data_IF_826728742334
#
_entry.id   IF_826728742334
#
_cell.length_a   1.000
_cell.length_b   1.000
_cell.length_c   1.000
_cell.angle_alpha   90.00
_cell.angle_beta   90.00
_cell.angle_gamma   90.00
#
_symmetry.space_group_name_H-M   'P 1'
#
loop_
_entity.id
_entity.type
_entity.pdbx_description
1 polymer ?
#
# COMPACT_ATOMS: atom_id res chain seq x y z
N UNK A 1 -29.30 -34.23 -44.70
CA UNK A 1 -28.67 -33.31 -44.55
C UNK A 1 -29.34 -31.98 -44.08
N UNK A 2 -29.19 -31.68 -42.92
CA UNK A 2 -29.63 -30.06 -42.46
C UNK A 2 -28.13 -29.76 -41.64
N UNK A 3 -27.90 -28.81 -41.92
CA UNK A 3 -26.88 -27.86 -41.38
C UNK A 3 -27.67 -27.11 -39.93
N UNK A 4 -26.85 -26.83 -39.27
CA UNK A 4 -27.27 -26.25 -37.72
C UNK A 4 -26.37 -25.01 -38.06
N UNK A 5 -26.86 -23.80 -37.61
CA UNK A 5 -26.27 -22.74 -37.74
C UNK A 5 -25.37 -22.19 -36.06
N UNK A 6 -24.25 -22.08 -36.70
CA UNK A 6 -23.11 -21.53 -35.58
C UNK A 6 -23.99 -20.38 -34.61
N UNK A 7 -24.05 -20.26 -33.98
CA UNK A 7 -24.73 -19.29 -32.55
C UNK A 7 -23.33 -19.10 -31.63
N UNK A 8 -22.32 -18.01 -32.01
CA UNK A 8 -21.12 -18.17 -31.18
C UNK A 8 -20.67 -16.11 -31.89
N UNK A 9 -20.90 -15.70 -30.80
CA UNK A 9 -20.30 -14.15 -30.37
C UNK A 9 -21.33 -13.30 -29.93
N UNK A 10 -22.02 -13.33 -28.71
CA UNK A 10 -22.29 -12.39 -28.13
C UNK A 10 -22.24 -12.08 -26.59
N UNK A 11 -21.48 -12.77 -25.97
CA UNK A 11 -21.35 -12.76 -24.80
C UNK A 11 -20.40 -12.21 -24.40
N UNK A 12 -19.50 -11.69 -24.67
CA UNK A 12 -18.71 -10.55 -24.16
C UNK A 12 -18.40 -9.17 -24.20
N UNK A 13 -19.24 -8.76 -24.86
CA UNK A 13 -19.66 -7.15 -25.45
C UNK A 13 -20.34 -6.62 -24.46
N UNK A 14 -21.57 -7.63 -23.82
CA UNK A 14 -22.63 -7.14 -22.64
C UNK A 14 -22.05 -6.59 -21.23
N UNK A 15 -21.13 -7.73 -20.71
CA UNK A 15 -20.41 -7.75 -19.64
C UNK A 15 -18.97 -6.09 -19.29
N UNK A 16 -18.50 -5.75 -20.68
CA UNK A 16 -17.99 -4.63 -20.33
C UNK A 16 -18.90 -3.74 -20.47
N UNK A 17 -19.88 -3.31 -21.32
CA UNK A 17 -20.75 -1.94 -21.19
C UNK A 17 -21.31 -1.78 -20.23
N UNK A 18 -21.44 -3.06 -19.29
CA UNK A 18 -22.18 -2.94 -18.23
C UNK A 18 -21.87 -2.64 -16.66
N UNK A 19 -19.64 -2.85 -16.84
CA UNK A 19 -19.14 -2.32 -16.00
C UNK A 19 -19.11 -0.76 -16.13
N UNK A 20 -18.71 -0.30 -17.53
CA UNK A 20 -18.72 1.02 -18.09
C UNK A 20 -19.91 1.72 -17.38
N UNK A 21 -21.32 1.39 -17.34
CA UNK A 21 -22.37 2.05 -16.84
C UNK A 21 -22.37 2.59 -15.60
N UNK A 22 -21.54 1.69 -14.60
CA UNK A 22 -21.71 1.80 -12.77
C UNK A 22 -20.54 3.14 -12.72
N UNK A 23 -19.65 3.08 -13.19
CA UNK A 23 -18.63 4.00 -13.37
C UNK A 23 -18.99 5.49 -13.97
N UNK A 24 -20.28 5.75 -14.80
CA UNK A 24 -20.61 6.88 -14.64
C UNK A 24 -22.08 6.93 -14.65
N UNK A 25 -22.48 6.26 -13.58
CA UNK A 25 -23.61 6.78 -12.92
C UNK A 25 -23.57 7.79 -11.76
N UNK A 26 -22.81 7.31 -10.99
CA UNK A 26 -22.54 8.13 -9.74
C UNK A 26 -21.40 9.09 -9.42
N UNK A 27 -21.82 10.36 -9.67
CA UNK A 27 -21.25 11.34 -9.30
C UNK A 27 -21.00 11.54 -7.73
N UNK A 28 -19.59 12.04 -7.56
CA UNK A 28 -18.84 12.11 -6.19
C UNK A 28 -18.70 11.06 -5.18
N UNK A 29 -19.31 10.35 -5.74
CA UNK A 29 -19.45 8.36 -5.10
C UNK A 29 -17.75 8.05 -5.28
N UNK A 30 -16.88 7.52 -4.67
CA UNK A 30 -16.15 6.72 -4.57
C UNK A 30 -16.81 5.56 -5.31
N UNK A 31 -16.71 4.43 -6.51
CA UNK A 31 -17.51 3.35 -6.59
C UNK A 31 -17.01 2.47 -5.46
N UNK A 32 -18.03 2.05 -4.52
CA UNK A 32 -17.27 1.31 -3.91
C UNK A 32 -17.31 -0.44 -4.23
N UNK A 33 -15.93 -0.72 -4.60
CA UNK A 33 -16.39 -1.84 -5.59
C UNK A 33 -16.85 -3.49 -4.58
N UNK A 34 -16.88 -4.37 -5.22
CA UNK A 34 -17.65 -5.53 -4.96
C UNK A 34 -16.78 -6.21 -3.86
N UNK A 35 -16.71 -6.76 -2.55
CA UNK A 35 -16.34 -7.24 -2.15
C UNK A 35 -15.98 -8.74 -2.41
N UNK A 36 -16.96 -9.32 -3.38
CA UNK A 36 -17.07 -10.90 -3.88
C UNK A 36 -15.99 -10.91 -5.28
N UNK A 37 -15.73 -9.31 -6.00
CA UNK A 37 -14.85 -9.35 -6.92
C UNK A 37 -13.19 -9.03 -6.08
N UNK A 38 -13.70 -8.66 -4.84
CA UNK A 38 -12.07 -8.84 -4.34
C UNK A 38 -11.50 -10.21 -3.94
N UNK A 39 -12.33 -11.03 -3.69
CA UNK A 39 -12.03 -12.10 -3.02
C UNK A 39 -12.05 -13.47 -3.98
N UNK A 40 -12.85 -13.09 -5.20
CA UNK A 40 -12.38 -13.91 -6.32
C UNK A 40 -12.39 -13.59 -7.53
N UNK A 41 -11.73 -12.13 -7.77
CA UNK A 41 -10.71 -11.82 -8.60
C UNK A 41 -10.00 -10.64 -8.22
N UNK A 42 -9.06 -10.54 -7.59
CA UNK A 42 -8.25 -9.82 -6.70
C UNK A 42 -7.68 -8.88 -7.34
N UNK A 43 -7.00 -9.31 -8.70
CA UNK A 43 -6.27 -8.40 -9.67
C UNK A 43 -7.19 -7.75 -10.61
N UNK A 44 -8.79 -8.27 -10.67
CA UNK A 44 -9.22 -7.40 -11.40
C UNK A 44 -9.90 -6.03 -10.56
N UNK A 45 -10.06 -6.47 -9.28
CA UNK A 45 -10.00 -5.65 -8.13
C UNK A 45 -9.02 -4.67 -7.79
N UNK A 46 -7.60 -4.92 -7.98
CA UNK A 46 -6.73 -4.36 -7.94
C UNK A 46 -6.96 -3.07 -8.94
N UNK A 47 -6.90 -3.51 -10.25
CA UNK A 47 -6.60 -2.35 -11.76
C UNK A 47 -8.38 -1.50 -11.39
N UNK A 48 -9.02 -2.13 -11.39
CA UNK A 48 -10.43 -1.23 -10.90
C UNK A 48 -9.97 0.21 -9.61
N UNK A 49 -9.09 -0.50 -8.79
CA UNK A 49 -9.07 0.53 -7.75
C UNK A 49 -7.77 1.46 -8.42
N UNK A 50 -6.82 1.12 -8.64
CA UNK A 50 -5.99 1.73 -9.59
C UNK A 50 -6.08 2.44 -10.55
N UNK A 51 -7.12 2.39 -11.16
CA UNK A 51 -8.47 3.31 -12.25
C UNK A 51 -8.97 4.49 -11.62
N UNK A 52 -9.16 4.46 -10.18
CA UNK A 52 -10.22 4.97 -9.37
C UNK A 52 -9.12 5.95 -8.81
N UNK A 53 -8.45 5.69 -7.62
CA UNK A 53 -7.19 6.12 -7.07
C UNK A 53 -6.60 7.44 -7.91
N UNK A 54 -6.29 7.38 -9.32
CA UNK A 54 -5.39 7.78 -10.57
C UNK A 54 -6.23 8.76 -11.40
N UNK A 55 -7.69 8.63 -10.94
CA UNK A 55 -8.37 9.75 -12.00
C UNK A 55 -8.38 10.94 -11.77
N UNK A 56 -8.50 11.23 -12.95
CA UNK A 56 -8.17 13.34 -12.97
C UNK A 56 -9.27 13.90 -12.16
N UNK A 57 -8.12 14.45 -11.02
CA UNK A 57 -8.97 15.54 -9.83
C UNK A 57 -9.80 16.55 -9.93
N UNK A 58 -9.64 17.07 -11.91
CA UNK A 58 -10.05 17.89 -12.19
C UNK A 58 -9.59 19.14 -11.71
N UNK A 59 -8.36 19.41 -11.26
CA UNK A 59 -8.25 20.19 -10.46
C UNK A 59 -7.37 21.44 -11.88
N UNK A 60 -8.08 22.59 -11.71
CA UNK A 60 -7.36 23.77 -12.91
C UNK A 60 -6.21 24.12 -12.60
N UNK A 61 -5.48 23.80 -13.95
CA UNK A 61 -3.99 24.04 -14.34
C UNK A 61 -3.26 22.67 -13.63
N UNK A 62 -3.29 21.86 -12.98
CA UNK A 62 -2.45 21.03 -12.50
C UNK A 62 -2.98 19.43 -13.04
N UNK A 63 -2.05 18.31 -13.41
CA UNK A 63 -2.69 16.77 -13.96
C UNK A 63 -2.47 16.13 -12.01
N UNK A 64 -3.49 16.32 -11.26
CA UNK A 64 -3.36 15.27 -10.36
C UNK A 64 -4.12 14.89 -9.97
N UNK A 65 -3.71 13.39 -9.74
CA UNK A 65 -4.44 12.44 -9.82
C UNK A 65 -5.24 11.92 -8.48
N UNK A 66 -6.22 12.11 -8.52
CA UNK A 66 -7.61 11.49 -7.31
C UNK A 66 -7.04 11.83 -5.80
N UNK A 67 -6.06 10.69 -5.94
CA UNK A 67 -5.29 10.44 -4.66
C UNK A 67 -4.54 11.60 -4.29
N UNK A 68 -3.77 12.19 -4.91
CA UNK A 68 -3.03 13.78 -4.54
C UNK A 68 -3.62 14.45 -3.88
N UNK A 69 -5.25 14.32 -3.85
CA UNK A 69 -5.85 15.52 -3.08
C UNK A 69 -6.10 14.85 -1.75
N UNK A 70 -5.51 13.67 -1.94
CA UNK A 70 -5.94 13.09 -0.26
C UNK A 70 -5.08 13.70 0.77
N UNK A 71 -5.51 13.26 2.08
CA UNK A 71 -4.61 13.88 3.28
C UNK A 71 -3.63 13.11 3.60
N UNK A 72 -1.98 13.69 3.37
CA UNK A 72 -1.17 12.78 4.11
C UNK A 72 -0.92 12.48 5.03
N UNK A 73 0.29 12.04 5.71
CA UNK A 73 0.64 11.82 7.15
C UNK A 73 0.89 13.34 7.95
N UNK A 74 1.48 13.89 7.23
CA UNK A 74 1.57 15.28 7.79
C UNK A 74 0.62 16.11 8.08
N UNK A 75 -0.87 15.98 7.16
CA UNK A 75 -2.08 16.46 7.73
C UNK A 75 -2.82 15.61 8.35
N UNK A 76 -2.56 14.69 8.71
CA UNK A 76 -3.54 13.84 9.47
C UNK A 76 -2.82 13.59 11.25
N UNK A 77 -1.14 13.69 11.38
CA UNK A 77 -1.02 13.60 12.44
C UNK A 77 -0.09 14.81 13.03
N UNK A 78 -1.20 15.72 13.47
CA UNK A 78 -0.94 17.01 14.00
C UNK A 78 -1.80 17.44 14.88
N UNK A 79 -1.94 18.54 15.77
CA UNK A 79 -2.44 18.38 16.92
C UNK A 79 -3.89 19.06 16.74
N UNK A 80 -4.33 19.37 15.62
CA UNK A 80 -5.19 19.74 14.97
C UNK A 80 -5.75 19.50 13.35
N UNK A 81 -5.87 18.29 12.93
CA UNK A 81 -5.79 17.58 11.45
C UNK A 81 -7.12 18.54 10.66
N UNK A 82 -7.13 18.55 9.59
CA UNK A 82 -8.32 19.16 9.01
C UNK A 82 -7.74 18.89 7.56
N UNK A 83 -9.11 18.03 7.13
CA UNK A 83 -9.06 17.49 5.49
C UNK A 83 -8.76 18.55 4.51
N UNK A 84 -8.04 18.32 4.03
CA UNK A 84 -7.23 19.28 2.79
C UNK A 84 -8.14 19.52 1.95
N UNK A 85 -8.29 20.99 1.28
CA UNK A 85 -9.13 21.26 0.82
C UNK A 85 -8.19 21.85 -0.63
N UNK A 86 -7.23 22.01 -0.57
CA UNK A 86 -6.41 22.07 -1.93
C UNK A 86 -5.84 20.92 -1.61
N UNK A 87 -5.21 20.79 -3.39
CA UNK A 87 -3.95 19.50 -3.61
C UNK A 87 -2.40 19.79 -2.62
N UNK A 88 -1.85 18.74 -2.21
CA UNK A 88 -0.71 19.04 -1.70
C UNK A 88 0.45 18.29 -2.37
N UNK A 89 1.27 18.91 -2.76
CA UNK A 89 2.50 18.72 -3.75
C UNK A 89 2.99 17.75 -3.07
N UNK A 90 3.43 17.09 -3.93
CA UNK A 90 4.30 15.93 -3.56
C UNK A 90 5.46 15.76 -2.53
N UNK A 91 5.08 15.33 -1.50
CA UNK A 91 6.03 15.29 -0.16
C UNK A 91 7.52 15.13 -0.96
N UNK A 92 8.50 16.51 -0.96
CA UNK A 92 9.71 16.47 -1.84
C UNK A 92 10.70 16.18 -0.15
N UNK A 93 11.21 14.88 0.03
CA UNK A 93 11.44 14.76 1.19
C UNK A 93 11.25 13.93 1.81
N UNK A 94 10.36 12.88 1.81
CA UNK A 94 9.75 11.94 2.55
C UNK A 94 10.82 10.80 2.15
N UNK A 95 11.28 9.95 3.39
CA UNK A 95 12.33 9.19 3.00
C UNK A 95 11.37 7.81 3.24
N UNK A 96 11.74 7.37 2.62
CA UNK A 96 10.87 5.29 2.00
C UNK A 96 11.30 4.80 3.35
N UNK A 97 10.43 4.61 3.97
CA UNK A 97 10.71 3.26 5.27
C UNK A 97 11.27 2.21 5.34
N UNK A 98 11.72 1.74 4.08
CA UNK A 98 12.56 0.17 3.80
C UNK A 98 14.09 1.23 4.08
N UNK A 99 14.34 2.50 3.46
CA UNK A 99 15.71 3.11 4.11
C UNK A 99 15.65 3.06 5.28
N UNK A 100 14.50 3.48 6.39
CA UNK A 100 15.22 3.80 7.39
C UNK A 100 14.84 2.26 8.38
N UNK A 101 14.22 1.32 7.84
CA UNK A 101 14.71 -0.11 8.71
C UNK A 101 16.02 -0.54 7.82
N UNK A 102 16.51 -0.20 7.40
CA UNK A 102 17.87 -0.60 6.98
C UNK A 102 18.97 0.12 7.91
N UNK A 103 18.64 1.17 8.21
CA UNK A 103 19.28 2.07 8.92
C UNK A 103 19.53 1.66 10.67
N UNK A 104 18.23 1.04 11.13
CA UNK A 104 18.23 0.50 12.30
C UNK A 104 18.49 -0.75 12.23
N UNK A 105 18.93 -1.40 11.44
CA UNK A 105 19.49 -2.53 11.75
C UNK A 105 20.54 -2.76 11.93
N UNK A 106 21.79 -2.03 11.84
CA UNK A 106 23.26 -1.84 11.27
C UNK A 106 23.95 -1.47 12.52
N UNK A 107 22.72 -1.15 13.21
CA UNK A 107 23.90 -0.23 14.24
C UNK A 107 24.63 0.66 14.26
N UNK A 108 24.86 1.32 13.28
CA UNK A 108 25.74 2.31 12.22
C UNK A 108 25.11 3.11 11.09
N UNK A 109 25.56 4.19 10.70
CA UNK A 109 25.19 5.08 10.18
C UNK A 109 25.42 4.53 8.62
N UNK A 110 25.21 3.47 8.01
CA UNK A 110 25.70 3.18 6.91
C UNK A 110 24.54 3.81 5.88
N UNK A 111 24.81 4.83 4.80
CA UNK A 111 24.08 6.00 4.20
C UNK A 111 24.52 4.83 3.03
N UNK A 112 23.52 4.01 2.67
CA UNK A 112 23.39 3.37 1.57
C UNK A 112 23.11 4.47 0.76
N UNK A 113 23.99 4.66 -0.34
CA UNK A 113 23.18 5.44 -1.57
C UNK A 113 22.76 4.71 -2.22
N UNK A 114 21.32 4.76 -2.38
CA UNK A 114 20.79 3.95 -2.85
C UNK A 114 21.20 3.84 -4.60
N UNK A 115 21.57 2.57 -5.25
CA UNK A 115 22.03 3.08 -6.33
C UNK A 115 20.99 3.33 -7.39
N UNK A 116 20.75 4.46 -7.72
CA UNK A 116 19.63 4.65 -9.00
C UNK A 116 18.68 6.13 -8.11
N UNK A 117 18.90 7.18 -7.95
CA UNK A 117 17.87 8.51 -7.14
C UNK A 117 17.36 8.10 -5.88
N UNK A 118 17.09 9.15 -5.28
CA UNK A 118 16.31 9.28 -4.02
C UNK A 118 14.85 9.47 -4.34
N UNK A 119 14.49 8.06 -4.31
CA UNK A 119 12.92 7.53 -4.52
C UNK A 119 12.39 8.15 -3.15
N UNK A 120 11.27 9.23 -3.31
CA UNK A 120 10.44 9.81 -1.85
C UNK A 120 9.47 8.84 -1.96
N UNK A 121 8.70 8.62 -0.60
CA UNK A 121 7.83 7.85 -0.40
C UNK A 121 6.76 8.81 0.23
N UNK A 122 5.58 8.67 -0.23
CA UNK A 122 4.27 9.27 0.53
C UNK A 122 3.40 8.51 0.81
N UNK A 123 2.62 8.40 2.10
CA UNK A 123 0.85 8.22 2.27
C UNK A 123 0.02 8.76 1.96
N UNK A 124 -1.10 8.82 1.35
CA UNK A 124 -2.18 9.44 1.41
C UNK A 124 -3.36 8.46 1.64
N UNK A 125 -4.69 9.14 2.32
CA UNK A 125 -5.70 8.60 2.95
C UNK A 125 -6.95 9.10 2.52
N UNK A 126 -7.68 8.35 2.11
CA UNK A 126 -9.01 9.14 1.41
C UNK A 126 -9.83 9.74 2.72
N UNK A 127 -10.80 10.07 2.13
CA UNK A 127 -11.58 11.38 3.58
C UNK A 127 -12.34 9.81 4.73
N UNK A 128 -12.74 8.77 4.49
CA UNK A 128 -13.26 7.66 5.21
C UNK A 128 -12.44 7.57 6.20
N UNK A 129 -10.99 7.47 5.45
CA UNK A 129 -10.01 6.71 6.37
C UNK A 129 -9.96 7.83 7.46
N UNK A 130 -9.25 9.28 6.85
CA UNK A 130 -8.79 10.44 7.87
C UNK A 130 -9.80 10.76 8.74
N UNK A 131 -11.47 10.63 8.54
CA UNK A 131 -12.34 10.97 9.89
C UNK A 131 -12.30 9.87 10.42
N UNK A 132 -12.14 8.58 10.20
CA UNK A 132 -11.98 7.41 11.14
C UNK A 132 -10.97 7.69 11.98
N UNK A 133 -9.33 7.98 11.84
CA UNK A 133 -8.76 8.36 12.31
C UNK A 133 -8.82 9.68 13.29
N UNK A 134 -9.47 10.74 13.07
CA UNK A 134 -10.34 12.01 13.27
C UNK A 134 -10.74 11.79 14.35
N UNK A 135 -11.84 11.26 14.37
CA UNK A 135 -13.24 10.87 15.14
C UNK A 135 -12.41 10.06 16.62
N UNK A 136 -11.75 8.71 16.12
CA UNK A 136 -11.31 7.51 16.79
C UNK A 136 -10.01 8.43 17.85
N UNK A 137 -9.60 10.00 17.76
CA UNK A 137 -8.40 10.42 18.10
C UNK A 137 -6.92 9.33 17.98
N UNK A 138 -6.86 8.93 16.90
CA UNK A 138 -6.15 8.06 16.44
C UNK A 138 -4.63 8.75 15.99
N UNK A 139 -4.57 9.62 15.87
CA UNK A 139 -3.68 10.74 15.71
C UNK A 139 -2.53 11.40 16.68
N UNK A 140 -3.30 11.05 17.54
CA UNK A 140 -2.53 11.32 19.31
C UNK A 140 -2.46 10.19 20.06
N UNK A 141 -1.89 10.20 21.26
CA UNK A 141 -0.98 9.35 21.91
C UNK A 141 -2.17 8.92 23.20
N UNK A 142 -2.79 10.27 24.01
CA UNK A 142 -4.03 10.03 24.32
C UNK A 142 -5.00 9.32 23.83
N UNK A 143 -5.33 8.81 22.65
CA UNK A 143 -6.34 8.33 22.00
C UNK A 143 -5.81 7.18 22.10
N UNK A 144 -4.45 6.70 21.46
CA UNK A 144 -3.86 5.41 21.83
C UNK A 144 -4.20 4.68 22.66
N UNK A 145 -3.87 5.39 23.91
CA UNK A 145 -3.53 5.00 25.14
C UNK A 145 -5.70 4.27 25.76
N UNK A 146 -6.38 5.66 25.45
CA UNK A 146 -7.63 5.54 25.66
C UNK A 146 -8.45 4.45 24.89
N UNK A 147 -7.61 3.97 23.63
CA UNK A 147 -8.44 2.85 23.09
C UNK A 147 -7.96 1.56 23.53
N UNK A 148 -6.72 1.47 23.79
CA UNK A 148 -6.07 0.38 24.28
C UNK A 148 -6.85 -0.08 25.59
N UNK A 149 -7.21 0.91 26.49
CA UNK A 149 -7.36 0.74 27.84
C UNK A 149 -9.22 0.52 28.04
N UNK A 150 -9.76 0.46 26.84
CA UNK A 150 -10.86 0.12 26.38
C UNK A 150 -11.39 -1.07 26.08
N UNK A 151 -9.86 -1.46 25.52
CA UNK A 151 -9.54 -3.28 24.57
C UNK A 151 -10.60 -3.04 23.03
N UNK A 152 -10.61 -1.72 23.24
CA UNK A 152 -11.50 -1.33 21.59
C UNK A 152 -10.70 -1.60 20.47
N UNK A 153 -11.34 -3.16 19.43
CA UNK A 153 -10.56 -3.25 18.83
C UNK A 153 -11.09 -1.83 17.45
N UNK A 154 -10.03 -1.63 16.49
CA UNK A 154 -9.58 -0.49 15.98
C UNK A 154 -10.37 -1.22 14.62
N UNK A 155 -11.62 -0.66 13.82
CA UNK A 155 -12.04 -1.45 12.52
C UNK A 155 -12.11 -0.29 11.64
N UNK A 156 -11.46 0.08 10.66
CA UNK A 156 -11.89 0.97 9.61
C UNK A 156 -13.32 0.48 8.45
N UNK A 157 -13.73 1.96 8.58
CA UNK A 157 -15.07 1.84 7.27
C UNK A 157 -14.53 1.48 6.26
N UNK A 158 -15.44 0.42 5.79
CA UNK A 158 -15.24 -0.16 4.15
C UNK A 158 -14.83 0.68 3.56
N UNK A 159 -15.20 1.52 3.38
CA UNK A 159 -15.16 3.01 2.16
C UNK A 159 -13.64 3.04 2.19
N UNK A 160 -12.69 3.21 3.09
CA UNK A 160 -11.39 3.29 3.35
C UNK A 160 -10.62 3.15 2.45
N UNK A 161 -9.31 3.90 2.17
CA UNK A 161 -8.22 3.59 1.25
C UNK A 161 -7.31 4.67 1.30
N UNK A 162 -6.23 3.96 1.10
CA UNK A 162 -4.59 4.13 1.18
C UNK A 162 -3.82 4.35 0.66
N UNK A 163 -2.76 4.88 -0.05
CA UNK A 163 -1.93 4.97 -1.48
C UNK A 163 -0.71 5.26 -1.03
N UNK A 164 0.35 4.28 -0.76
CA UNK A 164 1.53 4.60 -0.53
C UNK A 164 2.27 4.48 -2.33
N UNK A 165 2.40 5.76 -2.28
CA UNK A 165 3.38 6.02 -3.72
C UNK A 165 4.95 6.39 -3.62
N UNK A 166 5.74 6.26 -4.19
CA UNK A 166 6.82 6.18 -4.83
C UNK A 166 7.43 6.75 -5.81
N UNK A 167 8.18 8.21 -5.67
CA UNK A 167 8.40 9.36 -6.54
C UNK A 167 10.08 9.38 -6.72
N UNK A 168 10.51 9.74 -7.88
CA UNK A 168 11.80 9.88 -8.55
C UNK A 168 11.65 11.35 -9.07
N UNK A 169 12.43 12.41 -8.55
CA UNK A 169 12.79 13.26 -9.51
C UNK A 169 13.34 13.03 -10.35
N UNK A 170 12.48 13.56 -11.71
CA UNK A 170 13.02 13.38 -12.94
C UNK A 170 14.29 13.38 -13.59
N UNK A 171 14.98 14.47 -12.73
CA UNK A 171 16.44 14.75 -12.77
C UNK A 171 17.43 13.03 -12.33
N UNK A 172 16.29 12.88 -11.96
CA UNK A 172 17.09 11.22 -10.96
C UNK A 172 16.98 10.32 -11.70
N UNK A 173 16.22 9.94 -12.89
CA UNK A 173 15.77 8.97 -13.50
C UNK A 173 16.74 8.31 -14.55
N UNK A 174 17.52 9.10 -14.97
CA UNK A 174 18.96 8.30 -15.64
C UNK A 174 19.82 7.43 -14.77
N UNK A 175 19.53 7.40 -13.12
CA UNK A 175 20.53 6.77 -11.82
C UNK A 175 19.86 6.29 -11.79
N UNK A 176 18.22 6.28 -11.98
CA UNK A 176 17.66 5.14 -11.32
C UNK A 176 16.92 3.86 -12.30
N UNK A 177 16.84 4.02 -13.55
CA UNK A 177 16.73 3.44 -14.48
C UNK A 177 17.19 3.15 -15.79
N UNK A 178 17.69 4.44 -16.13
CA UNK A 178 18.48 4.31 -17.19
C UNK A 178 18.02 5.45 -18.33
N UNK A 179 16.67 5.84 -17.93
CA UNK A 179 16.69 6.95 -18.50
C UNK A 179 17.01 7.66 -18.74
N UNK A 180 16.93 8.49 -20.80
CA UNK A 180 17.61 9.58 -20.97
C UNK A 180 16.82 10.75 -21.89
N UNK A 181 15.82 10.54 -21.60
CA UNK A 181 14.68 11.07 -22.31
C UNK A 181 14.74 12.69 -21.74
N UNK A 182 14.28 13.82 -22.24
CA UNK A 182 13.81 14.74 -21.51
C UNK A 182 13.01 14.74 -20.10
N UNK A 183 12.49 15.93 -19.95
CA UNK A 183 11.57 16.13 -18.95
C UNK A 183 10.37 16.01 -20.11
N UNK A 184 10.14 16.92 -20.88
CA UNK A 184 8.56 16.63 -21.43
C UNK A 184 8.78 14.98 -22.27
N UNK A 185 9.77 13.91 -22.47
CA UNK A 185 9.57 13.04 -22.86
C UNK A 185 9.17 11.78 -21.32
N UNK A 186 9.58 12.09 -20.19
CA UNK A 186 9.37 11.97 -19.14
C UNK A 186 7.50 11.87 -18.86
N UNK A 187 6.97 12.78 -18.79
CA UNK A 187 6.05 13.20 -18.72
C UNK A 187 4.62 12.48 -19.37
N UNK A 188 5.47 11.79 -20.18
CA UNK A 188 4.59 11.00 -21.82
C UNK A 188 4.81 9.59 -21.29
N UNK A 189 5.53 9.13 -20.50
CA UNK A 189 5.55 8.16 -20.09
C UNK A 189 5.37 7.55 -18.51
N UNK A 190 5.86 8.90 -18.18
CA UNK A 190 5.32 8.71 -16.64
C UNK A 190 4.08 9.69 -16.26
N UNK A 191 3.57 9.59 -15.22
CA UNK A 191 2.92 10.59 -14.27
C UNK A 191 3.57 11.27 -13.55
N UNK A 192 3.27 12.61 -14.24
CA UNK A 192 4.80 13.18 -13.24
C UNK A 192 4.38 14.47 -12.90
N UNK A 193 4.18 15.20 -11.28
CA UNK A 193 3.90 16.22 -10.74
C UNK A 193 5.11 17.32 -9.65
N UNK A 194 4.51 17.95 -9.87
CA UNK A 194 5.44 19.45 -9.61
C UNK A 194 5.51 19.62 -8.18
N UNK A 195 6.58 19.78 -7.44
CA UNK A 195 6.82 20.37 -6.34
C UNK A 195 8.01 21.51 -5.81
N UNK A 196 8.12 21.96 -5.06
CA UNK A 196 9.42 22.54 -5.22
C UNK A 196 9.99 23.61 -6.40
N UNK A 197 9.27 23.75 -7.43
CA UNK A 197 10.16 24.04 -8.90
C UNK A 197 10.79 23.09 -9.48
N UNK A 198 10.38 21.43 -9.23
CA UNK A 198 10.87 20.47 -9.46
C UNK A 198 9.98 19.22 -9.65
N UNK A 199 10.09 18.30 -10.82
CA UNK A 199 9.22 17.70 -11.30
C UNK A 199 9.51 16.26 -10.55
N UNK A 200 8.34 15.50 -10.37
CA UNK A 200 8.68 14.11 -9.44
C UNK A 200 7.83 13.12 -10.53
N UNK A 201 8.53 12.04 -11.23
CA UNK A 201 7.75 11.00 -11.77
C UNK A 201 7.43 9.65 -11.02
N UNK A 202 5.76 8.82 -10.72
CA UNK A 202 5.38 8.49 -10.01
C UNK A 202 5.93 7.03 -10.74
N UNK A 203 6.86 6.20 -9.89
CA UNK A 203 7.71 5.05 -10.40
C UNK A 203 6.97 3.75 -9.91
N UNK A 204 6.78 4.05 -8.52
CA UNK A 204 5.57 2.90 -7.72
C UNK A 204 4.56 3.36 -7.25
N UNK A 205 3.60 2.34 -7.22
CA UNK A 205 2.10 2.35 -5.78
C UNK A 205 2.08 1.20 -4.81
N UNK A 206 1.58 1.38 -3.65
CA UNK A 206 0.18 0.27 -3.66
C UNK A 206 -1.25 1.22 -3.27
N UNK A 207 -1.53 0.58 -3.44
CA UNK A 207 -3.16 0.44 -3.21
C UNK A 207 -3.99 -0.43 -2.63
N UNK A 208 -4.22 -0.07 -0.98
CA UNK A 208 -4.62 -0.57 -0.05
C UNK A 208 -6.12 -0.45 0.10
N UNK A 209 -7.07 -1.24 0.35
CA UNK A 209 -8.89 -1.21 0.55
C UNK A 209 -9.07 -1.82 1.34
N UNK A 210 -10.09 -1.07 2.59
CA UNK A 210 -10.50 -2.03 3.69
C UNK A 210 -11.78 -2.48 3.26
N UNK A 211 -12.29 -2.66 1.91
CA UNK A 211 -13.16 -3.13 0.91
C UNK A 211 -13.22 -4.34 2.03
N UNK A 212 -12.26 -5.84 2.49
CA UNK A 212 -12.74 -7.26 3.34
C UNK A 212 -11.53 -6.61 4.67
N UNK A 213 -12.28 -8.04 5.29
CA UNK A 213 -11.77 -7.43 6.63
C UNK A 213 -10.33 -7.08 6.75
N UNK A 214 -9.33 -8.02 5.73
CA UNK A 214 -7.84 -8.19 6.34
C UNK A 214 -7.45 -7.09 5.02
N UNK A 215 -8.06 -6.03 4.58
CA UNK A 215 -7.98 -5.21 3.17
C UNK A 215 -7.73 -5.78 2.01
N UNK A 216 -7.88 -4.76 0.98
CA UNK A 216 -7.36 -5.85 -0.47
C UNK A 216 -5.62 -4.91 -0.53
N UNK A 217 -4.79 -6.11 -0.69
CA UNK A 217 -3.24 -5.09 -1.00
C UNK A 217 -2.79 -5.34 -2.69
N UNK A 218 -2.65 -3.87 -3.17
CA UNK A 218 -2.14 -4.40 -4.74
C UNK A 218 -0.67 -3.52 -4.95
N UNK A 219 0.08 -4.13 -5.64
CA UNK A 219 1.44 -2.79 -5.76
C UNK A 219 1.59 -2.94 -7.44
N UNK A 220 1.87 -1.47 -7.69
CA UNK A 220 1.93 -1.43 -9.31
C UNK A 220 3.68 -0.59 -9.34
N UNK A 221 3.91 -0.89 -10.21
CA UNK A 221 5.43 -0.40 -10.74
C UNK A 221 5.02 -0.49 -11.86
N UNK A 222 5.86 1.44 -12.72
CA UNK A 222 6.28 1.58 -14.23
C UNK A 222 6.80 0.33 -14.81
N UNK A 223 6.65 0.08 -15.68
CA UNK A 223 7.07 -1.23 -16.60
C UNK A 223 8.73 -1.10 -16.69
N UNK A 224 9.07 0.31 -16.86
CA UNK A 224 10.77 0.34 -16.97
C UNK A 224 11.29 0.15 -15.76
N UNK A 225 10.91 -0.03 -14.53
CA UNK A 225 11.41 -0.51 -13.17
C UNK A 225 12.50 -1.73 -13.60
N UNK A 226 13.98 -1.72 -13.17
CA UNK A 226 15.22 -2.29 -12.91
C UNK A 226 14.46 -3.40 -11.47
N UNK A 227 14.41 -4.90 -11.96
CA UNK A 227 14.51 -5.77 -10.70
C UNK A 227 12.60 -6.16 -10.85
N UNK A 228 11.70 -5.41 -11.60
CA UNK A 228 10.33 -5.44 -11.53
C UNK A 228 9.80 -6.57 -10.89
N UNK A 229 10.32 -7.62 -11.43
CA UNK A 229 9.55 -9.34 -11.83
C UNK A 229 10.91 -9.90 -11.12
N UNK A 230 12.11 -9.64 -10.30
CA UNK A 230 12.71 -10.30 -9.63
C UNK A 230 12.03 -10.55 -8.57
N UNK A 231 12.96 -11.98 -8.44
CA UNK A 231 12.87 -12.99 -6.99
C UNK A 231 11.11 -13.07 -6.47
N UNK A 232 10.36 -12.34 -6.54
CA UNK A 232 8.96 -12.93 -6.30
C UNK A 232 8.15 -12.76 -7.79
N UNK A 233 8.71 -12.41 -8.87
CA UNK A 233 7.63 -12.54 -10.25
C UNK A 233 7.21 -11.39 -10.54
N UNK A 234 6.22 -11.42 -11.94
CA UNK A 234 4.51 -10.30 -11.14
C UNK A 234 4.04 -11.19 -11.72
N UNK A 235 2.52 -11.04 -11.27
CA UNK A 235 1.39 -11.82 -11.03
C UNK A 235 0.21 -11.50 -11.06
N UNK A 236 -0.26 -11.04 -12.70
CA UNK A 236 -1.35 -10.16 -12.77
C UNK A 236 -1.97 -11.19 -13.40
N UNK A 237 -2.91 -11.83 -12.82
CA UNK A 237 -3.79 -12.82 -13.82
C UNK A 237 -5.43 -12.36 -14.44
N UNK A 238 -5.78 -10.85 -14.45
CA UNK A 238 -6.62 -10.34 -15.36
C UNK A 238 -6.13 -9.29 -16.34
N UNK A 239 -5.03 -8.37 -15.83
CA UNK A 239 -4.74 -7.15 -17.02
C UNK A 239 -3.08 -7.91 -17.67
N UNK A 240 -2.86 -8.79 -17.16
CA UNK A 240 -1.21 -9.12 -18.12
C UNK A 240 -1.71 -10.31 -19.48
N UNK A 241 -1.09 -9.93 -20.28
CA UNK A 241 -1.43 -11.40 -21.06
C UNK A 241 -0.72 -12.76 -20.61
N UNK A 242 0.36 -12.52 -19.74
CA UNK A 242 1.79 -13.17 -19.22
C UNK A 242 2.31 -13.00 -18.16
N UNK A 243 1.73 -13.98 -17.06
CA UNK A 243 2.43 -13.95 -15.95
C UNK A 243 4.50 -13.78 -15.89
N UNK A 244 5.18 -13.11 -15.21
CA UNK A 244 6.40 -13.62 -15.22
C UNK A 244 7.06 -13.85 -14.28
N UNK A 245 7.96 -14.90 -14.27
CA UNK A 245 8.33 -15.78 -13.57
C UNK A 245 9.42 -15.15 -12.90
N UNK A 246 9.76 -15.28 -11.55
CA UNK A 246 10.75 -15.18 -11.18
C UNK A 246 12.15 -15.27 -12.02
N UNK A 247 13.11 -14.39 -12.40
CA UNK A 247 14.22 -15.20 -13.12
C UNK A 247 16.02 -14.94 -12.17
N UNK A 248 15.99 -14.10 -11.23
CA UNK A 248 16.97 -14.18 -9.82
C UNK A 248 16.75 -15.18 -8.74
N UNK A 249 17.80 -15.53 -7.94
CA UNK A 249 18.26 -16.19 -6.95
C UNK A 249 17.51 -15.10 -5.77
N UNK A 250 16.78 -15.10 -4.30
CA UNK A 250 16.51 -14.11 -3.83
C UNK A 250 17.10 -13.41 -2.85
N UNK A 251 18.35 -12.98 -3.43
CA UNK A 251 19.72 -12.43 -2.45
C UNK A 251 19.58 -11.04 -2.74
N UNK A 252 19.64 -10.44 -3.90
CA UNK A 252 19.66 -9.21 -4.25
C UNK A 252 18.94 -8.57 -5.45
N UNK A 253 18.11 -7.46 -5.17
CA UNK A 253 17.36 -7.41 -6.57
C UNK A 253 18.35 -6.99 -8.10
N UNK A 254 18.03 -7.04 -9.19
CA UNK A 254 18.69 -7.07 -10.29
C UNK A 254 18.62 -5.87 -11.01
N UNK A 255 19.43 -5.59 -12.21
CA UNK A 255 19.37 -4.38 -12.70
C UNK A 255 18.36 -4.38 -13.95
N UNK A 256 18.03 -6.09 -14.32
CA UNK A 256 17.37 -6.53 -15.48
C UNK A 256 15.96 -5.52 -15.46
N UNK A 257 15.90 -5.48 -16.75
CA UNK A 257 14.26 -4.58 -17.30
C UNK A 257 13.93 -5.83 -17.62
N UNK A 258 12.31 -5.50 -17.80
CA UNK A 258 11.96 -6.67 -18.34
C UNK A 258 10.44 -6.07 -19.37
N UNK A 259 10.25 -7.28 -20.15
CA UNK A 259 9.27 -6.54 -21.29
C UNK A 259 7.89 -5.59 -20.80
N UNK A 260 7.24 -5.07 -21.39
CA UNK A 260 6.13 -4.26 -21.25
C UNK A 260 5.19 -5.05 -20.88
N UNK A 261 4.24 -4.98 -19.79
CA UNK A 261 3.44 -5.85 -19.26
C UNK A 261 1.81 -5.64 -20.21
N UNK A 262 1.99 -6.41 -21.67
CA UNK A 262 1.18 -6.34 -22.42
C UNK A 262 -0.54 -6.52 -22.26
N UNK A 263 -1.45 -5.42 -21.77
CA UNK A 263 -2.54 -5.45 -21.09
C UNK A 263 -3.60 -6.56 -22.42
N UNK A 264 -4.42 -7.04 -21.40
CA UNK A 264 -5.48 -7.25 -21.77
C UNK A 264 -6.36 -6.83 -22.48
N UNK A 265 -7.60 -7.25 -23.45
CA UNK A 265 -8.26 -6.55 -23.92
C UNK A 265 -9.07 -5.97 -23.28
N UNK A 266 -9.75 -6.59 -21.90
CA UNK A 266 -10.27 -6.25 -20.85
C UNK A 266 -10.37 -5.04 -20.28
N UNK A 267 -8.86 -4.87 -19.88
CA UNK A 267 -7.92 -4.19 -18.85
C UNK A 267 -7.75 -3.22 -19.80
N UNK A 268 -7.70 -3.37 -21.00
CA UNK A 268 -7.26 -2.37 -22.57
C UNK A 268 -8.76 -1.25 -22.31
N UNK A 269 -10.22 -1.81 -22.70
CA UNK A 269 -11.05 -1.22 -22.08
C UNK A 269 -11.49 -0.15 -21.47
N UNK A 270 -11.25 -0.92 -19.87
CA UNK A 270 -11.49 -0.03 -18.46
C UNK A 270 -10.28 1.31 -18.63
N UNK A 271 -9.45 1.05 -19.54
CA UNK A 271 -7.97 2.23 -19.17
C UNK A 271 -8.94 3.26 -20.12
N UNK A 272 -9.49 2.54 -21.89
CA UNK A 272 -10.19 3.15 -22.03
C UNK A 272 -11.50 4.13 -21.51
N UNK A 273 -12.47 3.23 -21.21
CA UNK A 273 -13.58 4.23 -20.32
C UNK A 273 -13.13 5.19 -18.80
N UNK A 274 -12.19 5.01 -18.72
CA UNK A 274 -11.71 5.36 -16.74
C UNK A 274 -11.02 7.14 -17.80
N UNK A 275 -10.85 7.18 -19.12
CA UNK A 275 -10.15 8.57 -19.34
C UNK A 275 -8.66 9.59 -18.80
N UNK A 276 -7.84 8.55 -18.05
CA UNK A 276 -6.88 8.77 -17.38
C UNK A 276 -6.01 9.71 -17.98
N UNK A 277 -4.35 10.18 -17.52
CA UNK A 277 -3.57 10.24 -17.73
C UNK A 277 -2.73 9.52 -18.84
N UNK A 278 -2.32 9.55 -20.20
CA UNK A 278 -2.21 8.10 -21.26
C UNK A 278 -0.84 7.73 -20.55
N UNK A 279 -0.07 7.74 -19.63
CA UNK A 279 1.15 7.67 -18.89
C UNK A 279 0.70 6.14 -18.18
N UNK A 280 -0.62 6.48 -17.08
CA UNK A 280 -0.77 4.90 -16.41
C UNK A 280 -1.07 4.12 -17.09
N UNK A 281 -0.91 3.99 -18.68
CA UNK A 281 -0.95 2.55 -19.18
C UNK A 281 0.21 1.97 -18.72
N UNK A 282 1.21 2.35 -18.47
CA UNK A 282 2.60 2.08 -18.77
C UNK A 282 3.08 1.59 -17.09
N UNK A 283 1.99 1.64 -16.59
CA UNK A 283 1.95 0.63 -14.83
C UNK A 283 1.78 -0.33 -15.01
N UNK A 284 2.37 -1.55 -14.41
CA UNK A 284 2.39 -3.08 -14.21
C UNK A 284 1.99 -3.12 -12.76
N UNK A 285 0.55 -4.15 -12.99
CA UNK A 285 0.20 -4.77 -11.62
C UNK A 285 1.52 -5.90 -11.38
N UNK A 286 2.01 -5.81 -10.16
CA UNK A 286 3.25 -6.69 -9.92
C UNK A 286 2.25 -8.23 -9.06
N UNK A 287 0.95 -7.70 -8.50
CA UNK A 287 0.40 -8.74 -7.55
C UNK A 287 -0.88 -7.78 -6.95
N UNK A 288 -1.61 -9.10 -6.38
CA UNK A 288 -2.37 -8.41 -5.51
C UNK A 288 -2.49 -9.34 -4.48
N UNK A 289 -3.05 -9.76 -3.04
CA UNK A 289 -3.12 -10.37 -1.82
C UNK A 289 -4.11 -9.91 -1.26
N UNK A 290 -5.36 -10.66 -0.80
CA UNK A 290 -6.20 -10.82 0.37
C UNK A 290 -6.27 -11.78 1.38
N UNK A 291 -5.88 -12.56 1.51
CA UNK A 291 -5.39 -13.52 2.18
C UNK A 291 -4.18 -13.58 2.58
N UNK A 292 -3.47 -13.90 3.88
CA UNK A 292 -1.51 -14.48 4.36
C UNK A 292 -1.67 -15.57 3.56
N UNK A 293 -2.11 -16.56 3.00
CA UNK A 293 -2.18 -17.98 2.42
C UNK A 293 -2.75 -17.93 0.97
N UNK A 294 -2.21 -18.12 -0.01
CA UNK A 294 -3.26 -18.83 -0.83
C UNK A 294 -3.61 -20.30 -1.27
N UNK A 295 -4.35 -20.70 -1.88
CA UNK A 295 -5.63 -21.73 -1.48
C UNK A 295 -4.95 -22.95 -1.08
N UNK A 296 -3.88 -23.32 -1.66
CA UNK A 296 -3.14 -24.23 -1.26
C UNK A 296 -2.95 -24.72 0.48
N UNK A 297 -2.33 -23.13 0.93
CA UNK A 297 -1.88 -22.87 2.11
C UNK A 297 -0.37 -22.74 2.11
N UNK A 298 0.17 -21.96 1.17
CA UNK A 298 1.29 -21.62 1.06
C UNK A 298 0.86 -19.99 1.56
N UNK A 299 2.28 -19.17 1.73
CA UNK A 299 2.40 -18.10 2.86
C UNK A 299 2.13 -17.21 1.28
N UNK A 300 1.33 -15.88 1.07
CA UNK A 300 1.75 -15.28 0.13
C UNK A 300 2.68 -14.15 0.28
N UNK A 301 3.34 -13.80 -0.98
CA UNK A 301 4.68 -12.79 -0.97
C UNK A 301 3.74 -12.03 -1.92
N UNK A 302 3.85 -10.72 -1.56
CA UNK A 302 3.42 -9.18 -2.48
C UNK A 302 4.49 -8.06 -1.64
N UNK A 303 4.99 -7.50 -2.82
CA UNK A 303 5.86 -5.74 -2.34
C UNK A 303 6.19 -6.00 -3.55
N UNK A 304 7.39 -4.88 -3.63
CA UNK A 304 8.09 -4.16 -4.86
C UNK A 304 9.30 -3.33 -5.29
N UNK A 305 9.31 -3.13 -6.26
CA UNK A 305 11.45 -3.08 -6.45
C UNK A 305 11.36 -2.03 -5.77
N UNK A 306 11.07 -0.82 -5.70
CA UNK A 306 11.04 0.20 -4.78
C UNK A 306 11.26 0.23 -3.72
N UNK A 307 9.83 0.16 -2.91
CA UNK A 307 9.62 -0.13 -1.67
C UNK A 307 10.25 -1.25 -0.94
N UNK A 308 10.03 -2.25 -1.18
CA UNK A 308 10.76 -3.42 -0.12
C UNK A 308 12.05 -3.63 -1.42
N UNK A 309 13.00 -2.93 -1.97
CA UNK A 309 13.91 -3.22 -2.53
C UNK A 309 15.08 -4.62 -2.00
N UNK A 310 14.75 -4.22 -0.53
CA UNK A 310 16.20 -4.98 0.35
C UNK A 310 15.77 -6.68 0.56
N UNK A 311 14.26 -6.50 1.06
CA UNK A 311 13.72 -7.94 1.28
C UNK A 311 12.56 -8.05 0.74
N UNK A 312 11.98 -7.88 -0.84
CA UNK A 312 11.12 -8.60 -1.62
C UNK A 312 11.28 -10.11 -1.36
N UNK A 313 11.84 -10.99 -1.10
CA UNK A 313 11.79 -12.07 -1.15
C UNK A 313 11.15 -12.57 0.12
N UNK A 314 10.99 -11.72 1.40
CA UNK A 314 10.37 -12.03 2.22
C UNK A 314 9.13 -11.09 2.90
N UNK A 315 8.71 -10.07 1.73
CA UNK A 315 7.88 -9.16 1.28
C UNK A 315 6.19 -9.71 1.39
N UNK A 316 5.33 -9.06 2.10
CA UNK A 316 3.97 -9.70 2.57
C UNK A 316 3.00 -8.54 2.93
N UNK A 317 2.66 -7.84 1.90
CA UNK A 317 1.95 -6.21 2.49
C UNK A 317 1.03 -6.97 3.65
N UNK A 318 0.37 -7.55 3.40
CA UNK A 318 -0.81 -7.83 4.38
C UNK A 318 0.23 -8.17 5.78
N UNK A 319 1.22 -9.51 5.89
CA UNK A 319 2.03 -10.26 6.66
C UNK A 319 2.80 -8.53 7.74
N UNK A 320 2.66 -7.65 7.13
CA UNK A 320 3.85 -6.87 7.34
C UNK A 320 3.10 -5.62 8.38
N UNK A 321 1.50 -5.27 7.74
CA UNK A 321 0.93 -4.52 7.82
C UNK A 321 -0.06 -5.11 9.00
N UNK A 322 -0.21 -6.08 8.82
CA UNK A 322 -1.40 -6.79 9.80
C UNK A 322 -0.70 -6.63 11.39
N UNK A 323 0.97 -6.58 11.71
CA UNK A 323 1.90 -6.42 12.90
C UNK A 323 1.79 -4.60 13.15
N UNK A 324 0.28 -3.90 12.38
CA UNK A 324 0.02 -2.46 12.82
C UNK A 324 -0.17 -2.67 14.38
N UNK A 325 0.51 -2.07 15.56
CA UNK A 325 0.01 -2.24 16.87
C UNK A 325 0.67 -1.12 17.85
N UNK A 326 -0.08 -0.92 18.43
CA UNK A 326 0.34 -0.08 19.72
C UNK A 326 0.29 -0.65 21.31
N UNK A 327 0.95 -0.21 21.87
CA UNK A 327 0.97 -0.73 23.63
C UNK A 327 0.31 -0.33 24.63
N UNK A 328 0.10 -0.29 25.64
CA UNK A 328 -1.17 0.66 27.15
C UNK A 328 -0.42 1.62 27.04
N UNK A 329 0.66 1.85 25.88
CA UNK A 329 1.32 3.65 26.31
C UNK A 329 1.19 4.40 25.23
N UNK A 330 0.77 3.45 24.14
CA UNK A 330 0.03 4.18 23.35
C UNK A 330 1.46 4.11 22.11
N UNK A 331 2.25 3.73 22.04
CA UNK A 331 3.30 3.55 21.38
C UNK A 331 3.38 2.11 20.80
N UNK A 332 4.18 1.80 19.51
CA UNK A 332 4.52 1.08 18.80
C UNK A 332 5.09 -0.21 19.61
N UNK A 333 4.54 -1.60 19.47
CA UNK A 333 4.49 -2.47 20.30
C UNK A 333 6.34 -3.04 20.27
N UNK A 334 6.89 -2.53 19.46
CA UNK A 334 8.12 -3.19 19.22
C UNK A 334 8.54 -2.42 17.85
N UNK A 335 9.73 -1.87 17.68
CA UNK A 335 10.35 -1.53 16.36
C UNK A 335 11.52 -2.47 16.13
N UNK A 336 11.77 -3.03 16.70
CA UNK A 336 12.73 -4.54 16.65
C UNK A 336 11.62 -5.77 16.18
N UNK A 337 10.55 -5.87 16.26
CA UNK A 337 9.59 -6.66 15.83
C UNK A 337 8.95 -6.47 14.06
N UNK A 338 9.84 -5.30 13.73
CA UNK A 338 9.36 -4.87 12.88
C UNK A 338 10.54 -5.44 11.70
N UNK A 339 11.77 -5.45 12.08
CA UNK A 339 12.53 -6.62 11.09
C UNK A 339 12.02 -7.48 10.24
N UNK A 340 12.29 -7.57 8.97
CA UNK A 340 11.47 -9.09 8.14
C UNK A 340 12.83 -10.21 8.11
N UNK A 341 13.80 -9.08 8.38
CA UNK A 341 15.34 -10.19 8.17
C UNK A 341 15.94 -10.53 9.48
N UNK A 342 15.56 -10.05 10.85
CA UNK A 342 15.83 -9.92 12.19
C UNK A 342 15.27 -11.45 12.80
N UNK A 343 15.02 -12.45 12.09
CA UNK A 343 14.44 -13.93 12.59
C UNK A 343 15.25 -13.93 14.47
N UNK A 344 16.02 -13.50 14.42
CA UNK A 344 16.82 -13.44 15.84
C UNK A 344 16.51 -12.49 17.22
N UNK A 345 15.77 -11.36 16.70
CA UNK A 345 15.26 -10.63 17.87
C UNK A 345 14.46 -11.45 18.50
N UNK A 346 14.14 -11.20 20.62
CA UNK A 346 13.58 -11.08 21.14
C UNK A 346 12.41 -10.59 20.78
N UNK A 347 11.82 -11.23 19.68
CA UNK A 347 9.79 -10.64 19.92
C UNK A 347 9.72 -11.45 21.22
N UNK A 348 8.24 -11.53 21.85
CA UNK A 348 7.94 -12.13 22.71
C UNK A 348 7.82 -13.21 22.15
N UNK A 349 8.68 -14.13 23.59
CA UNK A 349 8.72 -14.92 23.07
C UNK A 349 7.97 -16.38 22.38
N UNK A 350 8.21 -16.94 20.93
CA UNK A 350 7.61 -17.67 20.20
C UNK A 350 6.54 -16.93 19.37
N UNK A 351 6.91 -15.33 18.84
CA UNK A 351 6.27 -15.04 17.98
C UNK A 351 6.44 -15.69 16.61
N UNK A 352 7.19 -17.17 16.28
CA UNK A 352 7.93 -17.99 15.65
C UNK A 352 7.33 -17.64 14.03
N UNK A 353 6.49 -16.91 13.45
CA UNK A 353 6.48 -17.00 12.15
C UNK A 353 6.97 -16.14 11.63
N UNK A 354 7.36 -16.56 10.83
CA UNK A 354 8.54 -15.84 9.84
C UNK A 354 8.17 -14.07 8.83
N UNK A 355 8.45 -13.45 8.05
CA UNK A 355 8.16 -12.38 7.83
C UNK A 355 7.01 -12.42 6.53
N UNK A 356 6.36 -13.70 6.30
CA UNK A 356 5.45 -14.11 5.55
C UNK A 356 4.61 -14.68 6.57
N UNK A 357 3.13 -15.14 5.50
CA UNK A 357 2.31 -15.85 6.42
C UNK A 357 1.47 -15.46 7.43
N UNK A 358 0.40 -16.09 7.82
CA UNK A 358 -0.52 -15.77 8.96
C UNK A 358 0.13 -14.96 10.06
N UNK A 359 0.04 -13.84 11.36
CA UNK A 359 0.82 -13.48 12.03
C UNK A 359 0.15 -14.46 13.28
N UNK A 360 1.43 -14.79 14.22
CA UNK A 360 1.04 -15.87 15.34
C UNK A 360 0.05 -14.57 16.48
N UNK A 361 -0.58 -15.40 17.12
CA UNK A 361 -1.35 -14.60 17.83
C UNK A 361 -0.41 -14.08 19.22
N UNK A 362 0.60 -14.48 19.50
CA UNK A 362 1.70 -14.12 20.58
C UNK A 362 2.33 -12.89 20.06
N UNK A 363 1.53 -12.21 18.88
CA UNK A 363 2.11 -10.33 18.84
C UNK A 363 0.83 -9.56 19.68
N UNK A 364 0.37 -9.99 19.59
CA UNK A 364 -0.39 -9.17 20.54
C UNK A 364 -1.07 -9.60 21.80
N UNK A 365 -0.89 -10.65 22.28
CA UNK A 365 -1.39 -11.20 23.63
C UNK A 365 -0.77 -12.26 24.61
N UNK A 366 -0.56 -12.27 25.67
CA UNK A 366 0.91 -13.01 26.50
C UNK A 366 0.10 -14.30 26.12
N UNK A 367 1.24 -15.21 26.47
CA UNK A 367 1.23 -16.86 26.94
C UNK A 367 -0.24 -17.28 25.91
N UNK A 368 0.04 -17.35 24.23
CA UNK A 368 -1.08 -18.29 23.63
C UNK A 368 -2.10 -18.01 22.90
N UNK A 369 -2.13 -16.47 22.81
CA UNK A 369 -3.40 -15.71 22.05
C UNK A 369 -4.51 -15.57 22.64
N UNK A 370 -5.60 -14.64 22.04
CA UNK A 370 -7.24 -14.60 22.80
C UNK A 370 -7.94 -16.20 23.13
N UNK A 371 -8.68 -15.96 24.24
CA UNK A 371 -8.78 -17.08 25.27
C UNK A 371 -9.60 -17.60 23.53
N UNK A 372 -9.66 -19.11 23.82
CA UNK A 372 -10.46 -19.53 22.93
C UNK A 372 -12.44 -19.91 23.73
N UNK A 373 -13.01 -19.23 22.69
CA UNK A 373 -14.50 -18.99 23.45
C UNK A 373 -15.18 -20.27 23.81
N UNK A 374 -16.08 -19.87 24.91
CA UNK A 374 -16.30 -18.49 25.47
C UNK A 374 -15.82 -18.63 26.79
N UNK A 375 -15.09 -17.00 27.15
CA UNK A 375 -14.19 -17.11 28.27
C UNK A 375 -15.66 -17.02 29.18
N UNK A 376 -15.69 -17.81 29.91
CA UNK A 376 -16.13 -18.06 31.01
C UNK A 376 -16.27 -17.24 32.63
N UNK A 377 -17.19 -16.71 33.29
CA UNK A 377 -17.13 -15.18 34.02
C UNK A 377 -15.96 -16.62 35.17
N UNK A 378 -14.81 -15.30 35.19
CA UNK A 378 -14.23 -16.28 36.31
C UNK A 378 -12.92 -16.88 35.83
N UNK A 379 -12.31 -16.85 34.47
CA UNK A 379 -11.35 -16.51 33.55
C UNK A 379 -10.77 -15.46 34.30
N UNK A 380 -9.29 -15.58 34.29
CA UNK A 380 -8.21 -14.33 34.96
C UNK A 380 -8.41 -13.71 32.81
N UNK A 381 -8.58 -12.35 33.05
CA UNK A 381 -8.77 -11.50 31.84
C UNK A 381 -7.38 -11.58 31.14
N UNK A 382 -7.16 -12.22 29.92
CA UNK A 382 -5.60 -12.07 29.03
C UNK A 382 -6.12 -10.73 28.60
N UNK A 383 -5.06 -10.03 29.12
CA UNK A 383 -5.51 -8.91 28.72
C UNK A 383 -4.11 -8.93 27.48
N UNK A 384 -4.48 -8.09 26.25
CA UNK A 384 -3.72 -7.82 25.53
C UNK A 384 -2.22 -7.05 25.86
N UNK A 385 -0.94 -7.93 24.92
CA UNK A 385 -0.02 -6.17 25.16
C UNK A 385 0.09 -5.66 24.00
N UNK A 386 -0.64 -5.82 22.80
CA UNK A 386 -0.71 -4.80 21.98
C UNK A 386 -2.37 -4.83 21.37
N UNK A 387 -2.72 -3.67 20.89
CA UNK A 387 -4.30 -3.64 20.12
C UNK A 387 -3.63 -3.12 18.76
N UNK A 388 -4.34 -4.23 17.96
CA UNK A 388 -4.01 -3.70 16.41
C UNK A 388 -4.63 -2.57 15.67
N UNK A 389 -3.71 -2.08 14.90
CA UNK A 389 -4.17 -1.02 14.52
C UNK A 389 -5.04 -0.83 12.71
N UNK A 390 -5.74 -1.99 12.80
CA UNK A 390 -6.26 -2.64 11.38
C UNK A 390 -5.20 -2.26 10.18
N UNK A 391 -4.38 -3.15 10.27
CA UNK A 391 -3.16 -3.03 9.33
C UNK A 391 -2.78 -1.26 8.96
N UNK A 392 -3.15 -0.21 9.74
CA UNK A 392 -2.18 0.88 9.66
C UNK A 392 -1.22 1.67 10.08
N UNK A 393 -0.01 1.28 9.80
CA UNK A 393 1.06 1.25 10.61
C UNK A 393 0.88 3.19 11.00
N UNK A 394 0.82 4.04 10.22
CA UNK A 394 0.71 5.19 10.62
C UNK A 394 0.36 5.68 11.71
N UNK A 395 -0.37 4.76 12.32
CA UNK A 395 -1.26 5.27 13.58
C UNK A 395 -0.58 5.08 14.52
N UNK A 396 0.52 4.11 15.03
CA UNK A 396 1.55 3.62 15.77
C UNK A 396 2.69 4.41 15.56
N UNK A 397 3.45 4.67 14.53
CA UNK A 397 4.30 5.72 14.16
C UNK A 397 4.35 7.02 14.27
N UNK A 398 2.76 7.56 14.14
CA UNK A 398 2.84 9.01 13.07
C UNK A 398 2.01 10.26 14.37
N UNK A 399 1.32 9.16 15.64
CA UNK A 399 0.60 9.77 16.31
C UNK A 399 1.31 10.44 17.52
N UNK A 400 0.79 11.82 17.63
CA UNK A 400 1.39 13.04 18.25
C UNK A 400 1.69 12.68 19.94
N UNK A 401 2.47 12.68 20.32
CA UNK A 401 2.41 12.87 22.26
C UNK A 401 1.91 14.38 22.03
N UNK A 402 0.66 14.13 22.28
CA UNK A 402 -0.03 15.34 23.08
C UNK A 402 0.12 15.82 24.84
N UNK A 403 0.70 14.53 25.62
CA UNK A 403 1.29 14.53 26.66
C UNK A 403 2.66 15.66 26.52
N UNK A 404 3.00 15.79 25.52
CA UNK A 404 4.15 16.74 25.76
C UNK A 404 4.34 17.58 25.83
N UNK A 405 4.75 19.01 26.05
CA UNK A 405 4.97 20.42 25.92
C UNK A 405 6.16 20.60 25.74
N UNK A 406 6.15 21.45 24.14
CA UNK A 406 5.11 21.25 23.19
C UNK A 406 4.51 19.76 22.82
N UNK A 407 3.59 19.59 22.25
CA UNK A 407 3.44 18.33 21.56
C UNK A 407 4.44 17.73 20.50
N UNK A 408 4.94 16.74 20.73
CA UNK A 408 5.42 16.63 19.65
C UNK A 408 5.47 15.01 19.00
N UNK A 409 6.20 14.74 17.57
CA UNK A 409 5.50 13.56 16.65
C UNK A 409 6.73 12.38 17.61
N UNK A 410 6.20 11.29 18.29
CA UNK A 410 6.39 10.33 18.80
C UNK A 410 7.76 9.48 18.05
N UNK A 411 7.69 9.46 16.83
CA UNK A 411 8.73 8.78 15.70
C UNK A 411 9.40 9.79 15.00
N UNK A 412 10.45 9.96 14.68
CA UNK A 412 11.53 10.03 13.81
C UNK A 412 11.35 9.87 12.56
N UNK A 413 10.29 8.94 11.74
CA UNK A 413 9.41 8.82 10.87
C UNK A 413 8.78 9.70 10.13
N UNK A 414 7.95 10.16 11.08
CA UNK A 414 6.97 11.19 10.77
C UNK A 414 7.35 12.91 11.44
N UNK A 415 8.35 12.89 11.83
CA UNK A 415 9.27 13.97 12.67
C UNK A 415 9.66 15.21 11.32
N UNK A 416 9.94 14.70 10.20
CA UNK A 416 9.84 15.90 8.90
C UNK A 416 9.63 15.76 7.99
N UNK A 417 7.91 16.32 8.60
CA UNK A 417 6.66 16.22 7.31
C UNK A 417 6.25 17.66 7.16
#
# INVERSE_FOLDING_TARGET
MRTAPTVTAAIGATLAAALAATLAATGSGFAQTDPNLAMNNPDQQAWTLFLTVNADAKTAGNNNALFETWARDGETFVPNPVWPTTPTPVAAGERALGLVLQQAHSGGLLRFAVPGGNATEETRRNKPDFDFIVANNLYKVSGLKAAFAANKPLVFPVGALEVKANWVEVSGLRAFNGFTGTPEDAAKIYHVNSAGGKQYALVSMHVISKLVPNWTWATFEHKDNPGRCDVIGCKDMFGAQTPVLPSQSPTEPSRQHYADCVKTPALTAMFAAAHLDPAYVNYCLKGSQTDFTDTTGLAVRLGNSVTEKFFVNQASCMTCHGRAAFDSTGKPTSFAGFDPISINLPLPQNAGNGPIGPINPNWYWIAGGPPSYPVLAGESDIQPIALAADFVWSIPFCAIDDTANPPETISRFCANK
#
